data_IF_360926617667
#
_entry.id   IF_360926617667
#
_cell.length_a   1.000
_cell.length_b   1.000
_cell.length_c   1.000
_cell.angle_alpha   90.00
_cell.angle_beta   90.00
_cell.angle_gamma   90.00
#
_symmetry.space_group_name_H-M   'P 1'
#
loop_
_entity.id
_entity.type
_entity.pdbx_description
1 polymer ?
#
# COMPACT_ATOMS: atom_id res chain seq x y z
N UNK A 1 -22.88 44.56 3.81
CA UNK A 1 -21.84 44.08 4.70
C UNK A 1 -20.30 45.05 4.45
N UNK A 2 -19.79 45.49 5.60
CA UNK A 2 -18.36 45.83 5.13
C UNK A 2 -17.45 45.78 4.51
N UNK A 3 -16.25 46.67 3.83
CA UNK A 3 -15.90 46.18 3.22
C UNK A 3 -14.16 45.31 3.88
N UNK A 4 -14.15 45.32 5.62
CA UNK A 4 -13.12 44.84 6.34
C UNK A 4 -13.91 43.33 6.36
N UNK A 5 -15.12 43.07 6.67
CA UNK A 5 -15.15 41.70 7.06
C UNK A 5 -15.52 40.93 5.84
N UNK A 6 -15.55 41.90 4.80
CA UNK A 6 -15.61 40.85 3.66
C UNK A 6 -13.87 40.20 3.53
N UNK A 7 -13.55 41.26 3.49
CA UNK A 7 -11.79 40.61 3.44
C UNK A 7 -11.18 39.64 4.16
N UNK A 8 -11.51 39.85 5.40
CA UNK A 8 -11.11 38.90 6.88
C UNK A 8 -11.75 37.43 6.01
N UNK A 9 -13.00 37.39 5.69
CA UNK A 9 -14.02 36.43 5.31
C UNK A 9 -13.11 35.57 4.39
N UNK A 10 -12.34 36.63 3.37
CA UNK A 10 -11.87 36.21 2.17
C UNK A 10 -10.71 35.01 2.49
N UNK A 11 -10.05 36.00 3.60
CA UNK A 11 -8.38 35.84 3.93
C UNK A 11 -8.47 34.10 4.67
N UNK A 12 -10.14 34.19 6.20
CA UNK A 12 -9.72 32.54 6.20
C UNK A 12 -10.38 31.56 5.30
N UNK A 13 -11.32 31.89 4.38
CA UNK A 13 -11.70 31.13 3.60
C UNK A 13 -10.43 30.36 2.19
N UNK A 14 -9.58 31.83 2.39
CA UNK A 14 -8.15 31.14 1.87
C UNK A 14 -7.50 30.22 2.75
N UNK A 15 -7.16 30.61 3.73
CA UNK A 15 -6.73 29.56 4.93
C UNK A 15 -6.87 28.30 4.86
N UNK A 16 -8.11 28.11 5.26
CA UNK A 16 -8.79 26.97 5.41
C UNK A 16 -8.76 26.27 4.20
N UNK A 17 -8.72 26.69 3.03
CA UNK A 17 -8.34 25.95 1.97
C UNK A 17 -7.16 25.34 1.79
N UNK A 18 -6.07 25.99 2.31
CA UNK A 18 -4.68 25.67 2.08
C UNK A 18 -4.37 24.71 3.37
N UNK A 19 -5.14 24.78 4.44
CA UNK A 19 -5.00 23.70 5.22
C UNK A 19 -5.35 22.47 4.71
N UNK A 20 -6.74 22.32 4.05
CA UNK A 20 -7.39 21.38 3.50
C UNK A 20 -6.32 20.84 2.28
N UNK A 21 -5.27 21.63 1.56
CA UNK A 21 -4.92 21.12 0.48
C UNK A 21 -3.91 20.43 1.05
N UNK A 22 -3.19 20.85 1.45
CA UNK A 22 -2.01 19.90 2.96
C UNK A 22 -2.46 18.94 3.08
N UNK A 23 -3.57 18.70 4.14
CA UNK A 23 -4.16 17.56 4.28
C UNK A 23 -4.29 15.83 3.08
N UNK A 24 -5.17 16.60 2.30
CA UNK A 24 -4.97 16.52 1.10
C UNK A 24 -3.88 15.33 0.51
N UNK A 25 -2.78 16.44 0.35
CA UNK A 25 -1.67 15.72 -0.21
C UNK A 25 -0.94 14.77 0.91
N UNK A 26 -1.17 15.31 2.08
CA UNK A 26 -0.63 14.20 2.77
C UNK A 26 -1.12 12.96 3.13
N UNK A 27 -2.82 12.64 3.09
CA UNK A 27 -3.46 11.54 2.97
C UNK A 27 -2.85 10.97 1.79
N UNK A 28 -2.98 11.70 0.65
CA UNK A 28 -2.59 10.68 -0.68
C UNK A 28 -1.47 9.95 -0.65
N UNK A 29 -0.28 10.89 -0.29
CA UNK A 29 1.35 10.31 0.16
C UNK A 29 1.04 9.27 0.95
N UNK A 30 0.10 9.25 2.36
CA UNK A 30 0.41 8.34 3.12
C UNK A 30 0.18 7.21 3.20
N UNK A 31 -1.24 6.88 1.93
CA UNK A 31 -1.79 5.65 1.33
C UNK A 31 -0.91 5.36 0.34
N UNK A 32 -0.11 6.14 -0.28
CA UNK A 32 0.51 5.73 -1.65
C UNK A 32 2.06 4.62 -0.88
N UNK A 33 2.38 5.18 0.82
CA UNK A 33 3.58 4.44 1.62
C UNK A 33 3.60 3.60 2.11
N UNK A 34 1.47 3.05 2.34
CA UNK A 34 1.52 2.11 3.41
C UNK A 34 1.12 1.02 2.41
N UNK A 35 1.86 -0.12 3.28
CA UNK A 35 1.04 -1.44 2.21
C UNK A 35 -0.03 -2.44 2.91
N UNK A 36 -0.45 -2.55 2.34
CA UNK A 36 -1.81 -3.86 2.07
C UNK A 36 -1.77 -4.54 3.16
N UNK A 37 -0.74 -5.48 2.79
CA UNK A 37 -0.50 -6.84 3.68
C UNK A 37 0.95 -6.74 3.82
N UNK A 38 1.51 -7.23 5.02
CA UNK A 38 2.85 -7.62 5.55
C UNK A 38 2.68 -8.93 6.23
N UNK A 39 3.63 -9.81 5.72
CA UNK A 39 3.56 -11.63 5.80
C UNK A 39 4.49 -11.80 4.95
N UNK A 40 4.72 -13.66 5.50
CA UNK A 40 5.65 -14.25 4.94
C UNK A 40 5.22 -14.96 3.67
N UNK A 41 6.28 -15.32 2.44
CA UNK A 41 5.50 -15.86 0.85
C UNK A 41 5.88 -17.06 1.52
N UNK A 42 4.47 -18.21 1.13
CA UNK A 42 4.34 -19.48 1.46
C UNK A 42 4.34 -20.17 0.41
N UNK A 43 3.90 -19.61 -0.60
CA UNK A 43 4.18 -20.43 -2.44
C UNK A 43 3.70 -19.60 -3.29
N UNK A 44 4.52 -19.55 -4.02
CA UNK A 44 4.49 -18.94 -5.25
C UNK A 44 4.50 -20.14 -6.26
N UNK A 45 3.14 -20.06 -7.25
CA UNK A 45 2.33 -20.46 -8.47
C UNK A 45 2.18 -19.91 -9.55
N UNK A 46 3.40 -19.89 -10.24
CA UNK A 46 3.19 -19.18 -11.74
C UNK A 46 3.17 -17.48 -11.66
N UNK A 47 1.99 -16.87 -11.93
CA UNK A 47 1.82 -15.30 -11.24
C UNK A 47 0.81 -15.08 -10.22
N UNK A 48 0.71 -16.33 -9.19
CA UNK A 48 0.16 -15.91 -7.93
C UNK A 48 1.29 -15.96 -6.94
N UNK A 49 0.56 -15.58 -5.76
CA UNK A 49 2.05 -15.66 -4.53
C UNK A 49 0.63 -15.66 -3.67
N UNK A 50 0.90 -16.61 -2.42
CA UNK A 50 -0.05 -16.82 -0.78
C UNK A 50 1.12 -15.99 0.12
N UNK A 51 0.90 -15.72 0.96
CA UNK A 51 1.22 -14.79 1.83
C UNK A 51 0.69 -15.09 2.94
N UNK A 52 1.46 -15.74 4.08
CA UNK A 52 0.94 -16.03 5.35
C UNK A 52 0.79 -14.92 6.78
N UNK A 53 0.81 -14.60 7.72
CA UNK A 53 0.80 -13.63 8.53
C UNK A 53 2.04 -14.47 9.57
N UNK A 54 2.95 -12.99 9.92
CA UNK A 54 3.93 -13.31 10.35
C UNK A 54 4.27 -14.02 11.77
N UNK A 55 2.75 -14.20 12.47
CA UNK A 55 2.40 -14.28 14.13
C UNK A 55 1.10 -15.18 13.00
N UNK A 56 1.37 -16.98 13.27
CA UNK A 56 0.15 -17.42 13.70
C UNK A 56 0.01 -18.00 14.42
N UNK A 57 -1.37 -17.92 15.16
CA UNK A 57 -1.85 -18.67 15.84
C UNK A 57 -2.44 -20.50 16.23
N UNK A 58 -1.22 -21.24 16.60
CA UNK A 58 -1.96 -22.79 16.05
C UNK A 58 -2.98 -23.15 16.34
N UNK A 59 -4.14 -22.69 17.28
CA UNK A 59 -5.37 -22.54 17.45
C UNK A 59 -6.57 -21.95 16.56
N UNK A 60 -6.26 -21.27 15.11
CA UNK A 60 -6.85 -20.01 14.21
C UNK A 60 -6.80 -21.30 12.90
N UNK A 61 -7.86 -21.29 12.35
CA UNK A 61 -7.76 -21.42 10.74
C UNK A 61 -7.27 -19.94 10.16
N UNK A 62 -6.63 -20.61 9.70
CA UNK A 62 -6.23 -18.89 8.37
C UNK A 62 -6.42 -19.44 7.45
N UNK A 63 -7.39 -18.15 6.97
CA UNK A 63 -7.36 -18.14 5.18
C UNK A 63 -6.38 -17.15 4.65
N UNK A 64 -5.59 -18.19 3.57
CA UNK A 64 -4.25 -17.32 3.69
C UNK A 64 -4.71 -16.59 1.84
N UNK A 65 -4.22 -15.07 2.02
CA UNK A 65 -5.20 -14.30 0.96
C UNK A 65 -3.87 -14.54 -0.33
N UNK A 66 -4.37 -14.90 -1.54
CA UNK A 66 -3.87 -14.90 -2.59
C UNK A 66 -3.56 -13.63 -3.42
N UNK A 67 -1.96 -13.28 -4.21
CA UNK A 67 -2.43 -12.33 -5.35
C UNK A 67 -2.31 -12.28 -6.09
N UNK A 68 -2.11 -11.89 -7.33
CA UNK A 68 -1.43 -12.30 -8.35
C UNK A 68 -0.55 -10.60 -8.75
N UNK A 69 0.57 -11.64 -9.10
CA UNK A 69 1.35 -10.06 -9.85
C UNK A 69 1.96 -10.11 -11.51
N UNK A 70 2.34 -9.44 -11.77
CA UNK A 70 2.56 -9.88 -13.32
C UNK A 70 3.72 -8.89 -13.53
N UNK A 71 4.22 -8.36 -15.29
CA UNK A 71 5.27 -7.38 -15.41
C UNK A 71 5.23 -5.94 -15.44
N UNK A 72 4.38 -5.69 -14.75
CA UNK A 72 3.70 -4.23 -13.60
C UNK A 72 4.21 -4.09 -12.49
N UNK A 73 4.09 -5.75 -12.34
CA UNK A 73 4.58 -5.39 -10.12
C UNK A 73 5.82 -5.17 -10.06
N UNK A 74 5.97 -3.86 -9.40
CA UNK A 74 7.52 -3.37 -9.07
C UNK A 74 7.70 -4.31 -7.98
N UNK A 75 8.93 -4.90 -8.21
CA UNK A 75 9.13 -6.06 -6.76
C UNK A 75 10.59 -5.35 -6.63
N UNK A 76 10.64 -4.98 -5.38
CA UNK A 76 11.81 -4.22 -5.03
C UNK A 76 12.66 -4.83 -3.48
N UNK A 77 14.02 -4.94 -3.48
CA UNK A 77 14.64 -5.37 -2.22
C UNK A 77 15.82 -4.26 -2.01
N UNK A 78 15.74 -3.57 -0.57
CA UNK A 78 16.38 -2.46 0.02
C UNK A 78 16.80 -1.46 -1.01
N UNK A 79 15.28 -1.12 -1.80
CA UNK A 79 15.94 0.19 -2.81
C UNK A 79 16.23 -0.17 -4.13
N UNK A 80 16.64 -1.84 -4.42
CA UNK A 80 16.82 -1.72 -5.38
C UNK A 80 15.67 -2.54 -6.63
N UNK A 81 15.93 -2.62 -7.50
CA UNK A 81 15.02 -3.59 -8.49
C UNK A 81 15.26 -5.47 -8.58
N UNK A 82 14.44 -5.94 -8.14
CA UNK A 82 14.91 -7.42 -7.86
C UNK A 82 14.06 -8.19 -9.17
N UNK A 83 14.55 -9.00 -9.42
CA UNK A 83 13.95 -10.47 -10.35
C UNK A 83 13.49 -11.45 -9.76
N UNK A 84 14.30 -11.68 -8.71
CA UNK A 84 13.49 -13.16 -7.84
C UNK A 84 12.44 -12.84 -6.39
N UNK A 85 11.61 -13.52 -6.50
CA UNK A 85 10.46 -13.54 -5.42
C UNK A 85 10.50 -15.05 -4.95
N UNK A 86 11.16 -15.56 -3.64
CA UNK A 86 10.91 -16.67 -3.28
C UNK A 86 10.09 -17.27 -2.16
N UNK A 87 9.76 -18.96 -1.77
CA UNK A 87 9.47 -19.03 -0.71
C UNK A 87 10.07 -18.24 0.89
N UNK A 88 9.56 -18.50 1.85
CA UNK A 88 10.15 -17.72 3.05
C UNK A 88 10.18 -16.42 3.25
N UNK A 89 10.52 -15.86 2.36
CA UNK A 89 10.91 -14.49 2.14
C UNK A 89 9.58 -13.29 2.93
N UNK A 90 9.97 -12.24 3.98
CA UNK A 90 9.59 -11.70 3.98
C UNK A 90 8.97 -10.47 3.40
N UNK A 91 7.45 -10.08 3.38
CA UNK A 91 7.08 -9.06 2.23
C UNK A 91 6.29 -8.27 3.20
N UNK A 92 5.90 -6.94 2.29
CA UNK A 92 5.52 -6.19 2.16
C UNK A 92 4.44 -6.09 1.05
N UNK A 93 3.14 -5.90 0.57
CA UNK A 93 2.93 -6.06 -1.16
C UNK A 93 1.46 -4.76 -0.57
N UNK A 94 1.78 -4.04 -1.68
CA UNK A 94 0.45 -2.96 -2.26
C UNK A 94 -0.62 -3.63 -2.79
N UNK A 95 -1.49 -3.46 -3.23
CA UNK A 95 -2.69 -4.24 -3.97
C UNK A 95 -3.79 -3.49 -4.63
N UNK A 96 -4.07 -3.57 -5.84
CA UNK A 96 -5.29 -3.27 -6.46
C UNK A 96 -6.37 -3.83 -6.85
N UNK A 97 -7.23 -3.63 -6.72
CA UNK A 97 -8.43 -4.47 -7.42
C UNK A 97 -8.89 -4.60 -9.20
N UNK A 98 -8.26 -5.06 -9.47
CA UNK A 98 -8.12 -5.19 -10.95
C UNK A 98 -9.34 -6.50 -11.39
N UNK A 99 -10.11 -6.57 -12.26
CA UNK A 99 -11.05 -7.42 -12.49
C UNK A 99 -11.19 -8.39 -11.51
N UNK A 100 -11.79 -7.83 -10.23
CA UNK A 100 -12.30 -8.65 -9.42
C UNK A 100 -10.75 -9.38 -8.71
N UNK A 101 -9.89 -9.45 -8.81
CA UNK A 101 -8.71 -9.71 -8.69
C UNK A 101 -7.80 -8.88 -7.97
N UNK A 102 -7.45 -8.99 -6.28
CA UNK A 102 -6.42 -8.29 -5.81
C UNK A 102 -4.68 -8.82 -6.50
N UNK A 103 -4.51 -7.66 -7.18
CA UNK A 103 -2.96 -7.37 -7.73
C UNK A 103 -2.19 -6.53 -7.37
N UNK A 104 -1.04 -7.34 -7.33
CA UNK A 104 -0.10 -6.38 -6.43
C UNK A 104 0.46 -5.83 -7.41
N UNK A 105 0.65 -4.22 -7.30
CA UNK A 105 1.28 -3.21 -7.68
C UNK A 105 2.45 -2.86 -7.31
N UNK A 106 3.15 -3.82 -6.24
CA UNK A 106 4.42 -3.10 -5.33
C UNK A 106 4.72 -4.65 -4.47
N UNK A 107 5.62 -5.39 -4.54
CA UNK A 107 6.33 -6.37 -3.53
C UNK A 107 7.61 -5.92 -3.08
N UNK A 108 7.28 -5.57 -2.12
CA UNK A 108 9.18 -4.75 -1.27
C UNK A 108 9.09 -6.30 -0.34
N UNK A 109 10.63 -6.66 -0.35
CA UNK A 109 11.12 -8.11 0.28
C UNK A 109 11.91 -6.98 1.48
N UNK A 110 11.51 -7.96 2.55
CA UNK A 110 11.85 -7.08 3.74
C UNK A 110 12.97 -7.92 4.60
N UNK A 111 12.92 -9.30 4.48
CA UNK A 111 14.20 -10.21 4.72
C UNK A 111 13.60 -11.40 4.30
N UNK A 112 15.07 -12.26 4.09
CA UNK A 112 15.28 -13.46 3.18
C UNK A 112 15.39 -14.58 3.98
#
# INVERSE_FOLDING_TARGET
>A
MNNHIKKEITLLLILLGSILALFIIGFTLYSLIKPDYHGVIRSIDGTKLTVSPIKMDPEVDYIFPEFHFNQDTNIVENGHKLSELANNQEVKIWVEMKNEKEVATKIKIINK
#
